data_IF_948227806854
#
_entry.id   IF_948227806854
#
_cell.length_a   1.000
_cell.length_b   1.000
_cell.length_c   1.000
_cell.angle_alpha   90.00
_cell.angle_beta   90.00
_cell.angle_gamma   90.00
#
_symmetry.space_group_name_H-M   'P 1'
#
loop_
_entity.id
_entity.type
_entity.pdbx_description
1 polymer ?
#
# COMPACT_ATOMS: atom_id res chain seq x y z
N UNK A 1 3.97 16.23 16.24
CA UNK A 1 3.71 15.86 15.00
C UNK A 1 2.61 14.74 14.76
N UNK A 2 1.68 15.50 14.16
CA UNK A 2 0.64 15.31 13.53
C UNK A 2 0.44 13.52 13.05
N UNK A 3 -0.20 12.49 13.53
CA UNK A 3 0.12 11.09 12.79
C UNK A 3 -0.96 10.99 12.07
N UNK A 4 -1.27 10.55 10.72
CA UNK A 4 -2.11 9.92 9.72
C UNK A 4 -2.90 8.88 10.13
N UNK A 5 -4.17 9.04 9.99
CA UNK A 5 -5.19 7.91 10.55
C UNK A 5 -4.65 6.98 8.83
N UNK A 6 -4.80 5.25 9.34
CA UNK A 6 -4.82 4.51 8.84
C UNK A 6 -5.53 3.76 8.70
N UNK A 7 -6.15 3.90 7.42
CA UNK A 7 -7.31 2.59 6.81
C UNK A 7 -6.70 1.78 6.16
N UNK A 8 -7.83 0.43 6.20
CA UNK A 8 -7.49 -0.32 4.99
C UNK A 8 -8.38 -0.77 4.51
N UNK A 9 -8.35 -1.03 3.22
CA UNK A 9 -9.59 -1.57 2.28
C UNK A 9 -9.61 -3.19 3.13
N UNK A 10 -10.80 -3.84 2.72
CA UNK A 10 -11.06 -5.33 3.61
C UNK A 10 -10.49 -5.81 2.49
N UNK A 11 -9.77 -5.97 1.77
CA UNK A 11 -9.51 -6.88 0.48
C UNK A 11 -7.88 -7.50 1.76
N UNK A 12 -7.40 -5.91 2.03
CA UNK A 12 -5.80 -6.57 2.96
C UNK A 12 -6.11 -7.08 3.71
N UNK A 13 -7.02 -7.33 4.66
CA UNK A 13 -7.16 -8.30 5.43
C UNK A 13 -6.59 -10.21 5.17
N UNK A 14 -7.04 -9.99 3.95
CA UNK A 14 -6.87 -11.28 3.02
C UNK A 14 -5.48 -11.46 2.72
N UNK A 15 -5.06 -10.68 2.50
CA UNK A 15 -3.41 -10.32 1.67
C UNK A 15 -2.58 -10.57 3.15
N UNK A 16 -2.98 -9.90 4.19
CA UNK A 16 -2.24 -10.13 5.33
C UNK A 16 -2.33 -11.26 5.87
N UNK A 17 -3.52 -12.55 5.81
CA UNK A 17 -3.37 -13.64 6.06
C UNK A 17 -2.64 -14.89 5.52
N UNK A 18 -2.57 -14.18 4.42
CA UNK A 18 -1.60 -15.19 3.48
C UNK A 18 -0.20 -14.90 3.36
N UNK A 19 0.40 -13.84 4.70
CA UNK A 19 1.84 -13.96 4.58
C UNK A 19 2.31 -14.94 6.20
N UNK A 20 3.38 -14.84 6.01
CA UNK A 20 4.27 -15.72 7.39
C UNK A 20 3.76 -14.78 8.40
N UNK A 21 4.11 -15.50 9.35
CA UNK A 21 3.86 -14.27 11.26
C UNK A 21 4.96 -13.25 10.92
N UNK A 22 6.29 -13.40 10.87
CA UNK A 22 7.08 -12.98 10.90
C UNK A 22 7.41 -11.36 9.81
N UNK A 23 6.70 -12.15 8.55
CA UNK A 23 6.26 -11.39 7.51
C UNK A 23 5.35 -10.04 7.95
N UNK A 24 4.05 -10.82 8.69
CA UNK A 24 2.88 -9.44 8.77
C UNK A 24 3.56 -8.68 9.61
N UNK A 25 4.45 -9.10 10.67
CA UNK A 25 4.82 -8.41 11.85
C UNK A 25 5.89 -7.10 10.98
N UNK A 26 6.45 -7.38 10.58
CA UNK A 26 7.40 -6.38 9.24
C UNK A 26 6.53 -5.50 8.41
N UNK A 27 5.64 -6.19 7.36
CA UNK A 27 4.66 -5.46 7.28
C UNK A 27 3.96 -4.26 8.53
N UNK A 28 3.38 -4.75 9.03
CA UNK A 28 2.51 -4.15 10.40
C UNK A 28 3.84 -2.56 10.77
N UNK A 29 5.03 -2.92 10.81
CA UNK A 29 6.00 -2.10 11.18
C UNK A 29 6.35 -1.15 10.12
N UNK A 30 6.42 -1.14 8.66
CA UNK A 30 6.42 -0.48 7.67
C UNK A 30 5.36 0.42 7.80
N UNK A 31 4.08 -0.13 7.74
CA UNK A 31 3.10 0.62 7.97
C UNK A 31 3.06 1.53 9.07
N UNK A 32 3.39 1.06 10.19
CA UNK A 32 3.42 2.42 11.50
C UNK A 32 4.09 3.20 10.97
N UNK A 33 5.26 2.89 10.10
CA UNK A 33 6.32 4.39 9.95
C UNK A 33 5.77 5.09 8.83
N UNK A 34 5.24 4.70 8.41
CA UNK A 34 4.24 5.21 7.44
C UNK A 34 3.02 6.06 7.86
N UNK A 35 2.84 5.86 8.89
CA UNK A 35 1.83 6.84 9.80
C UNK A 35 2.52 7.98 10.10
N UNK A 36 3.86 8.47 10.14
CA UNK A 36 4.59 9.54 10.70
C UNK A 36 4.51 10.35 9.41
N UNK A 37 5.20 9.54 7.65
CA UNK A 37 5.18 10.45 7.04
C UNK A 37 4.97 9.71 5.84
N UNK A 38 3.89 9.34 5.54
CA UNK A 38 3.59 8.88 4.24
C UNK A 38 3.78 9.21 3.07
N UNK A 39 4.24 10.34 2.58
CA UNK A 39 4.66 10.85 1.37
C UNK A 39 6.29 11.60 1.50
N UNK A 40 6.70 10.64 2.43
CA UNK A 40 8.18 10.46 2.79
C UNK A 40 9.00 9.64 2.08
N UNK A 41 8.25 8.12 2.87
CA UNK A 41 8.14 7.17 2.12
C UNK A 41 7.55 6.63 1.41
N UNK A 42 8.21 5.62 0.50
CA UNK A 42 8.06 4.88 -1.06
C UNK A 42 8.33 5.97 -1.96
N UNK A 43 7.94 5.40 -3.11
CA UNK A 43 7.76 6.60 -4.11
C UNK A 43 5.86 6.46 -5.06
N UNK A 44 6.03 7.44 -5.77
CA UNK A 44 4.44 7.59 -6.89
C UNK A 44 4.94 6.84 -7.79
N UNK A 45 3.62 6.02 -7.94
CA UNK A 45 3.82 5.05 -9.22
C UNK A 45 2.71 5.87 -10.52
N UNK A 46 2.19 6.26 -10.77
CA UNK A 46 1.87 7.10 -11.49
C UNK A 46 1.24 6.13 -12.95
N UNK A 47 1.44 6.52 -14.14
CA UNK A 47 0.95 5.35 -14.78
C UNK A 47 1.89 4.67 -15.50
N UNK A 48 1.71 2.98 -15.55
CA UNK A 48 2.38 2.36 -15.98
C UNK A 48 1.92 1.39 -17.05
N UNK A 49 2.52 1.53 -18.09
CA UNK A 49 2.44 0.31 -19.11
C UNK A 49 0.56 1.46 -19.69
N UNK A 50 -0.38 0.45 -19.45
CA UNK A 50 -1.66 0.74 -19.83
C UNK A 50 -2.54 1.00 -18.83
N UNK A 51 -1.79 1.09 -17.57
CA UNK A 51 -2.29 1.08 -15.77
C UNK A 51 -2.60 2.31 -15.64
N UNK A 52 -3.41 2.70 -14.81
CA UNK A 52 -3.36 4.25 -13.90
C UNK A 52 -3.47 4.07 -12.75
N UNK A 53 -2.46 4.24 -11.82
CA UNK A 53 -2.13 4.01 -10.56
C UNK A 53 -1.38 5.96 -10.28
N UNK A 54 -2.08 6.29 -10.95
CA UNK A 54 -1.86 7.91 -10.43
C UNK A 54 -2.62 8.13 -9.20
N UNK A 55 -1.94 8.87 -8.08
CA UNK A 55 -2.57 9.18 -6.72
C UNK A 55 -1.76 8.03 -5.54
N UNK A 56 -1.44 6.73 -6.36
CA UNK A 56 -0.76 5.76 -5.54
C UNK A 56 0.55 5.66 -5.17
N UNK A 57 1.03 5.24 -4.32
CA UNK A 57 2.55 5.16 -3.52
C UNK A 57 2.68 3.80 -3.35
N UNK A 58 4.70 3.38 -3.43
CA UNK A 58 4.43 2.29 -3.01
C UNK A 58 5.73 1.94 -2.30
N UNK A 59 5.67 0.91 -1.44
CA UNK A 59 7.19 0.60 -0.46
C UNK A 59 7.48 -1.02 -0.58
N UNK A 60 8.46 -0.69 -1.26
CA UNK A 60 9.25 -2.06 -1.19
C UNK A 60 9.74 -2.79 -0.32
N UNK A 61 9.29 -4.03 0.84
CA UNK A 61 10.15 -4.35 1.41
C UNK A 61 10.84 -5.39 0.67
N UNK A 62 12.28 -5.31 0.67
CA UNK A 62 12.86 -6.19 -0.73
C UNK A 62 13.17 -7.38 -0.05
N UNK A 63 13.61 -7.47 1.28
CA UNK A 63 14.19 -8.87 1.76
C UNK A 63 12.81 -9.80 2.60
N UNK A 64 12.22 -9.72 2.04
CA UNK A 64 10.34 -10.15 2.01
C UNK A 64 9.58 -10.54 0.49
N UNK A 65 10.20 -9.48 -0.06
CA UNK A 65 9.65 -9.64 -1.76
C UNK A 65 7.90 -8.98 -1.30
N UNK A 66 7.73 -8.19 -0.68
CA UNK A 66 6.82 -7.36 -0.23
C UNK A 66 6.59 -5.81 -0.94
N UNK A 67 5.03 -6.42 -1.25
CA UNK A 67 4.78 -4.57 -1.23
C UNK A 67 3.91 -4.02 -1.17
N UNK A 68 3.55 -2.84 -0.49
CA UNK A 68 2.27 -2.04 0.34
C UNK A 68 2.25 -1.07 -0.94
N UNK A 69 0.96 -1.29 -1.18
CA UNK A 69 0.19 0.59 -2.29
C UNK A 69 -0.45 0.24 -1.10
N UNK A 70 -0.14 1.68 -1.31
CA UNK A 70 -0.97 2.98 -0.52
C UNK A 70 -1.76 4.50 -0.79
N UNK A 71 -2.61 4.97 -0.26
CA UNK A 71 -3.07 6.58 -1.24
C UNK A 71 -3.39 7.57 0.22
N UNK A 72 -2.20 8.33 -0.38
CA UNK A 72 -2.52 9.69 0.71
C UNK A 72 -3.81 10.62 0.39
N UNK A 73 -4.38 10.52 1.66
CA UNK A 73 -5.67 11.15 1.80
C UNK A 73 -4.95 12.64 2.39
N UNK A 74 -4.79 13.96 1.98
CA UNK A 74 -4.10 14.68 2.49
C UNK A 74 -5.38 15.45 3.38
N UNK A 75 -6.76 15.66 2.90
CA UNK A 75 -7.68 16.65 3.16
C UNK A 75 -8.10 15.62 4.40
N UNK A 76 -8.30 14.50 4.60
CA UNK A 76 -9.23 13.43 5.21
C UNK A 76 -7.80 13.10 6.25
N UNK A 77 -6.53 13.57 6.21
CA UNK A 77 -4.87 13.55 6.81
C UNK A 77 -5.17 11.72 7.27
N UNK A 78 -5.34 11.03 6.15
CA UNK A 78 -5.44 9.41 6.05
C UNK A 78 -4.68 8.98 5.14
N UNK A 79 -4.45 7.82 5.31
CA UNK A 79 -3.05 6.92 4.84
C UNK A 79 -4.24 5.46 4.45
N UNK A 80 -4.53 5.55 3.15
CA UNK A 80 -5.56 4.24 3.36
C UNK A 80 -4.71 2.81 2.37
N UNK A 81 -4.39 1.87 2.94
CA UNK A 81 -3.38 0.35 2.30
C UNK A 81 -4.65 0.05 1.49
N UNK A 82 -3.99 0.15 0.25
CA UNK A 82 -4.80 -0.75 -0.84
C UNK A 82 -4.48 -2.36 -1.38
N UNK A 83 -2.82 -2.33 -1.01
CA UNK A 83 -2.38 -3.83 -1.18
C UNK A 83 -1.41 -4.06 -0.24
N UNK A 84 -1.40 -5.20 0.12
CA UNK A 84 -0.13 -5.88 1.07
C UNK A 84 0.16 -7.09 0.51
N UNK A 85 1.54 -7.24 0.15
CA UNK A 85 1.42 -9.11 -0.60
C UNK A 85 2.85 -9.06 -1.15
N UNK A 86 2.87 -10.67 -1.43
CA UNK A 86 4.35 -11.79 -2.05
C UNK A 86 3.89 -11.46 -3.91
N UNK A 87 3.99 -10.38 -4.48
CA UNK A 87 3.63 -10.30 -6.39
C UNK A 87 4.30 -9.93 -6.89
N UNK A 88 4.36 -10.59 -7.97
CA UNK A 88 5.22 -9.69 -9.64
C UNK A 88 4.30 -8.21 -9.26
N UNK A 89 5.54 -7.33 -10.04
CA UNK A 89 4.69 -6.11 -10.40
C UNK A 89 3.92 -5.94 -10.93
N UNK A 90 3.68 -6.78 -12.57
CA UNK A 90 2.27 -6.91 -13.16
C UNK A 90 1.41 -6.80 -12.05
N UNK A 91 1.16 -8.07 -11.79
CA UNK A 91 0.34 -8.34 -10.79
C UNK A 91 -0.44 -7.68 -9.89
N UNK A 92 0.57 -7.48 -8.81
CA UNK A 92 0.32 -6.17 -7.45
C UNK A 92 -0.42 -4.85 -7.74
N UNK A 93 0.36 -4.43 -9.43
CA UNK A 93 -0.60 -3.37 -10.46
C UNK A 93 -1.78 -3.13 -10.73
N UNK A 94 -2.06 -4.89 -11.14
CA UNK A 94 -3.46 -5.00 -11.64
C UNK A 94 -4.05 -4.87 -10.64
N UNK A 95 -4.34 -5.49 -9.43
CA UNK A 95 -4.72 -5.51 -7.81
C UNK A 95 -4.75 -4.04 -7.75
N UNK A 96 -4.00 -3.42 -7.35
CA UNK A 96 -4.24 -2.37 -7.14
C UNK A 96 -5.08 -1.34 -7.77
N UNK A 97 -5.17 -1.55 -9.08
CA UNK A 97 -5.80 -0.87 -9.87
C UNK A 97 -7.54 -1.00 -9.50
N UNK A 98 -7.48 -2.60 -9.70
CA UNK A 98 -8.73 -2.89 -9.85
C UNK A 98 -9.50 -2.86 -8.39
N UNK A 99 -8.45 -2.61 -7.30
CA UNK A 99 -9.31 -2.25 -6.04
C UNK A 99 -9.66 -0.85 -5.71
N UNK A 100 -9.01 0.06 -6.31
CA UNK A 100 -9.21 1.50 -6.37
C UNK A 100 -10.21 1.98 -7.49
N UNK A 101 -10.42 1.06 -8.15
CA UNK A 101 -12.05 1.54 -9.28
C UNK A 101 -13.01 2.05 -8.57
N UNK A 102 -13.15 1.16 -7.79
CA UNK A 102 -14.65 1.02 -6.89
C UNK A 102 -14.83 2.20 -5.69
N UNK A 103 -13.44 3.03 -5.58
CA UNK A 103 -13.20 4.31 -4.83
C UNK A 103 -13.95 5.64 -5.37
N UNK A 104 -13.56 6.09 -6.83
CA UNK A 104 -13.70 7.01 -7.59
C UNK A 104 -15.59 6.87 -7.86
#
# INVERSE_FOLDING_TARGET
>A
MERWTVRYLWEVAEDMERLDGNVRLRVRKAIKKLETAPESFGKPLGRRRDRNLTGLREVKLRDDGIRIIYEVRRMENELLIVVAGVRKDEEVYRVAEKRTKGLK
#
